data_IF_080901707334
#
_entry.id   IF_080901707334
#
_cell.length_a   1.000
_cell.length_b   1.000
_cell.length_c   1.000
_cell.angle_alpha   90.00
_cell.angle_beta   90.00
_cell.angle_gamma   90.00
#
_symmetry.space_group_name_H-M   'P 1'
#
loop_
_entity.id
_entity.type
_entity.pdbx_description
1 polymer ?
#
# COMPACT_ATOMS: atom_id res chain seq x y z
N UNK A 1 1.45 4.67 4.32
CA UNK A 1 0.91 5.67 3.98
C UNK A 1 0.35 6.70 3.07
N UNK A 2 -0.48 6.16 1.81
CA UNK A 2 -0.62 8.03 0.74
C UNK A 2 -0.80 8.58 2.08
N UNK A 3 -0.32 9.49 2.15
CA UNK A 3 -0.66 10.41 2.88
C UNK A 3 -2.24 10.61 2.47
N UNK A 4 -3.11 11.04 3.21
CA UNK A 4 -4.20 12.13 2.55
C UNK A 4 -3.83 13.10 2.34
N UNK A 5 -3.77 13.61 0.78
CA UNK A 5 -3.67 15.22 0.46
C UNK A 5 -3.79 15.98 1.04
N UNK A 6 -3.42 16.98 2.09
CA UNK A 6 -3.97 17.76 2.99
C UNK A 6 -4.69 18.77 2.24
N UNK A 7 -5.26 19.72 2.63
CA UNK A 7 -5.17 21.43 2.21
C UNK A 7 -4.68 21.76 1.63
N UNK A 8 -3.10 21.68 2.34
CA UNK A 8 -1.99 22.08 1.65
C UNK A 8 -1.67 21.92 0.45
N UNK A 9 -2.02 20.34 -0.12
CA UNK A 9 -1.76 20.42 -1.52
C UNK A 9 -2.79 20.96 -2.51
N UNK A 10 -4.00 21.05 -2.28
CA UNK A 10 -4.68 21.73 -3.05
C UNK A 10 -4.47 23.16 -3.58
N UNK A 11 -3.78 23.63 -1.55
CA UNK A 11 -3.75 25.20 -2.28
C UNK A 11 -2.79 25.14 -3.16
N UNK A 12 -1.13 24.33 -2.61
CA UNK A 12 -0.31 24.47 -3.71
C UNK A 12 -0.50 25.13 -5.44
N UNK A 13 -1.63 23.60 -5.48
CA UNK A 13 -1.88 23.35 -7.25
C UNK A 13 -3.06 24.23 -7.63
N UNK A 14 -3.93 24.84 -6.71
CA UNK A 14 -4.30 26.21 -6.75
C UNK A 14 -3.57 27.40 -7.55
N UNK A 15 -2.83 27.58 -6.50
CA UNK A 15 -1.73 28.76 -6.66
C UNK A 15 -1.19 28.72 -7.98
N UNK A 16 -0.06 27.61 -8.18
CA UNK A 16 0.03 26.81 -8.98
C UNK A 16 -0.74 26.90 -10.96
N UNK A 17 -2.42 27.11 -10.98
CA UNK A 17 -2.98 27.18 -11.92
C UNK A 17 -3.19 28.62 -12.05
N UNK A 18 -3.29 29.21 -10.90
CA UNK A 18 -3.25 30.56 -11.12
C UNK A 18 -1.90 31.58 -11.83
N UNK A 19 -1.02 31.32 -11.20
CA UNK A 19 0.30 31.23 -11.96
C UNK A 19 0.66 31.09 -13.24
N UNK A 20 0.29 29.81 -13.74
CA UNK A 20 -0.13 29.44 -15.03
C UNK A 20 -0.29 29.93 -15.88
N UNK A 21 -2.01 30.62 -15.25
CA UNK A 21 -2.81 31.23 -16.21
C UNK A 21 -2.71 32.89 -16.28
N UNK A 22 -1.78 33.16 -15.19
CA UNK A 22 -1.55 34.51 -15.23
C UNK A 22 -0.13 35.15 -16.26
N UNK A 23 0.80 33.58 -16.26
CA UNK A 23 1.91 33.80 -17.32
C UNK A 23 1.51 33.57 -19.11
N UNK A 24 0.32 32.68 -18.88
CA UNK A 24 -0.46 33.05 -20.40
C UNK A 24 -0.92 34.27 -20.74
N UNK A 25 -1.73 34.94 -19.98
CA UNK A 25 -2.49 35.87 -20.20
C UNK A 25 -1.57 37.33 -20.22
N UNK A 26 -0.30 37.12 -19.53
CA UNK A 26 0.80 38.28 -19.73
C UNK A 26 1.26 37.87 -21.12
N UNK A 27 1.55 36.72 -21.56
CA UNK A 27 1.93 36.02 -22.79
C UNK A 27 0.88 36.94 -23.89
N UNK A 28 -0.18 36.57 -23.80
CA UNK A 28 -0.97 37.32 -25.13
C UNK A 28 -1.09 38.51 -25.08
N UNK A 29 -0.99 39.19 -23.87
CA UNK A 29 -0.83 40.67 -24.05
C UNK A 29 0.29 41.55 -24.78
N UNK A 30 1.51 40.75 -24.31
CA UNK A 30 2.39 41.26 -24.99
C UNK A 30 2.81 40.64 -27.07
N UNK A 31 1.66 39.44 -27.20
CA UNK A 31 1.48 38.77 -28.55
C UNK A 31 0.57 39.76 -29.19
N UNK A 32 -0.51 40.17 -28.92
CA UNK A 32 -1.44 40.70 -29.49
C UNK A 32 -1.77 41.89 -28.83
N UNK A 33 -1.56 42.73 -27.84
CA UNK A 33 -1.51 43.89 -27.60
C UNK A 33 -2.90 44.35 -26.67
N UNK A 34 -3.64 43.65 -26.65
CA UNK A 34 -4.75 43.85 -25.75
C UNK A 34 -5.45 42.49 -24.96
N UNK A 35 -5.84 42.90 -23.83
CA UNK A 35 -6.78 42.00 -23.20
C UNK A 35 -7.72 41.54 -23.43
N UNK A 36 -7.97 40.17 -24.56
CA UNK A 36 -9.66 40.08 -24.72
C UNK A 36 -9.84 40.10 -22.92
N UNK A 37 -11.31 40.81 -22.99
CA UNK A 37 -12.27 40.83 -21.91
C UNK A 37 -12.84 39.31 -21.61
N UNK A 38 -13.02 38.49 -22.51
CA UNK A 38 -13.26 37.17 -22.46
C UNK A 38 -12.69 35.95 -21.78
N UNK A 39 -11.42 36.45 -21.44
CA UNK A 39 -10.12 35.44 -20.90
C UNK A 39 -10.04 35.69 -19.09
N UNK A 40 -11.05 37.09 -18.93
CA UNK A 40 -11.30 37.41 -17.32
C UNK A 40 -11.90 36.31 -16.37
N UNK A 41 -12.85 36.28 -17.26
CA UNK A 41 -13.97 35.05 -16.40
C UNK A 41 -12.87 33.68 -16.35
N UNK A 42 -12.61 33.45 -17.09
CA UNK A 42 -11.57 31.48 -16.96
C UNK A 42 -10.51 32.29 -16.26
N UNK A 43 -9.63 33.18 -16.17
CA UNK A 43 -8.87 33.91 -14.84
C UNK A 43 -8.93 33.29 -13.66
N UNK A 44 -10.37 33.38 -12.86
CA UNK A 44 -11.24 33.08 -11.85
C UNK A 44 -11.63 31.89 -11.95
N UNK A 45 -12.31 31.37 -12.87
CA UNK A 45 -13.27 30.52 -13.02
C UNK A 45 -12.25 28.54 -12.64
N UNK A 46 -11.07 29.17 -13.88
CA UNK A 46 -10.48 27.76 -14.19
C UNK A 46 -9.66 27.15 -13.23
N UNK A 47 -8.89 28.21 -12.14
CA UNK A 47 -8.09 27.77 -10.78
C UNK A 47 -8.91 26.64 -9.87
N UNK A 48 -10.24 27.43 -9.76
CA UNK A 48 -11.13 27.02 -8.59
C UNK A 48 -11.71 25.39 -9.15
N UNK A 49 -12.04 25.65 -10.61
CA UNK A 49 -12.94 24.22 -11.18
C UNK A 49 -11.88 23.00 -11.52
N UNK A 50 -10.75 23.37 -11.39
CA UNK A 50 -9.88 22.87 -11.62
C UNK A 50 -8.92 21.77 -10.49
N UNK A 51 -8.91 22.72 -9.55
CA UNK A 51 -8.66 22.53 -7.55
C UNK A 51 -10.12 21.47 -7.01
N UNK A 52 -10.99 22.21 -7.45
CA UNK A 52 -12.16 21.31 -7.14
C UNK A 52 -13.12 20.04 -7.84
N UNK A 53 -12.78 19.90 -8.95
CA UNK A 53 -13.11 18.69 -9.71
C UNK A 53 -11.52 17.38 -9.34
N UNK A 54 -10.09 18.04 -9.16
CA UNK A 54 -9.03 16.94 -8.77
C UNK A 54 -9.69 16.37 -7.28
N UNK A 55 -9.83 17.49 -6.19
CA UNK A 55 -10.30 17.07 -5.00
C UNK A 55 -11.70 15.85 -5.04
N UNK A 56 -12.43 15.97 -6.32
CA UNK A 56 -13.60 15.53 -6.41
C UNK A 56 -13.45 14.13 -7.01
N UNK A 57 -11.90 14.30 -7.95
CA UNK A 57 -11.68 13.00 -8.88
C UNK A 57 -10.97 11.72 -7.85
N UNK A 58 -9.88 12.48 -6.57
CA UNK A 58 -9.16 11.71 -5.39
C UNK A 58 -10.49 11.25 -4.79
N UNK A 59 -11.96 12.06 -4.26
CA UNK A 59 -12.65 11.26 -3.62
C UNK A 59 -13.26 10.34 -4.32
N UNK A 60 -13.24 9.89 -5.56
CA UNK A 60 -13.99 9.38 -6.40
C UNK A 60 -13.17 8.03 -6.61
N UNK A 61 -12.05 7.99 -7.06
CA UNK A 61 -11.47 7.13 -7.01
C UNK A 61 -10.31 6.39 -5.77
N UNK A 62 -10.41 7.24 -4.75
CA UNK A 62 -10.29 6.82 -3.23
C UNK A 62 -11.54 5.90 -2.76
N UNK A 63 -12.39 5.87 -3.81
CA UNK A 63 -13.80 4.97 -3.17
C UNK A 63 -13.39 3.54 -4.16
N UNK A 64 -13.02 3.95 -5.43
CA UNK A 64 -13.47 3.05 -6.37
C UNK A 64 -12.23 2.33 -6.54
N UNK A 65 -11.15 2.61 -6.15
CA UNK A 65 -9.87 2.14 -5.63
C UNK A 65 -9.66 2.27 -4.39
N UNK A 66 -9.67 1.59 -3.27
CA UNK A 66 -9.43 1.93 -2.14
C UNK A 66 -8.07 0.98 -2.00
N UNK A 67 -7.11 1.41 -1.97
CA UNK A 67 -5.67 1.32 -1.91
C UNK A 67 -5.35 0.21 -1.18
N UNK A 68 -4.62 -0.91 -1.96
CA UNK A 68 -3.67 -1.73 -0.87
C UNK A 68 -3.58 -1.39 0.48
N UNK A 69 -5.20 -1.88 1.75
CA UNK A 69 -4.72 -1.45 3.05
C UNK A 69 -3.35 -1.98 3.46
N UNK A 70 -2.13 -0.62 3.35
CA UNK A 70 -0.95 -1.16 4.34
C UNK A 70 -1.55 -1.73 5.86
N UNK A 71 -1.56 -2.60 5.40
CA UNK A 71 -1.82 -3.60 6.76
C UNK A 71 -1.04 -3.47 8.20
N UNK A 72 -1.37 -2.55 9.20
CA UNK A 72 -0.98 -1.77 9.91
C UNK A 72 0.30 -2.59 10.65
N UNK A 73 1.38 -1.66 10.29
CA UNK A 73 2.48 -2.35 10.40
C UNK A 73 2.62 -2.49 12.11
N UNK A 74 2.16 -2.73 12.92
CA UNK A 74 1.87 -3.40 13.97
C UNK A 74 1.27 -4.89 14.13
N UNK A 75 0.36 -5.04 13.49
CA UNK A 75 0.34 -6.13 13.58
C UNK A 75 0.76 -7.28 12.98
N UNK A 76 1.22 -6.71 11.87
CA UNK A 76 2.55 -7.71 11.18
C UNK A 76 3.39 -7.96 11.54
N UNK A 77 3.95 -6.83 12.36
CA UNK A 77 5.20 -6.70 13.24
C UNK A 77 4.99 -7.85 14.26
N UNK A 78 4.05 -7.87 15.02
CA UNK A 78 3.64 -8.80 16.43
C UNK A 78 3.63 -10.19 15.75
N UNK A 79 3.01 -10.20 14.59
CA UNK A 79 3.33 -11.59 14.11
C UNK A 79 4.41 -12.18 13.58
N UNK A 80 5.14 -11.46 13.17
CA UNK A 80 6.38 -11.66 12.68
C UNK A 80 7.27 -12.18 13.61
N UNK A 81 7.19 -11.47 14.85
CA UNK A 81 8.02 -11.63 16.53
C UNK A 81 7.51 -13.10 16.81
N UNK A 82 6.35 -13.15 16.96
CA UNK A 82 6.02 -14.68 17.24
C UNK A 82 5.70 -15.80 16.25
N UNK A 83 6.13 -16.06 15.05
CA UNK A 83 6.14 -16.64 14.40
C UNK A 83 7.82 -17.14 14.03
N UNK A 84 8.68 -16.12 14.03
CA UNK A 84 10.20 -16.30 14.11
C UNK A 84 10.37 -16.73 15.62
N UNK A 85 9.94 -16.59 17.07
CA UNK A 85 9.55 -17.09 18.33
C UNK A 85 9.38 -18.53 17.85
N UNK A 86 8.38 -19.25 17.74
CA UNK A 86 7.66 -20.58 17.10
C UNK A 86 8.76 -20.97 16.36
N UNK A 87 9.02 -20.21 15.09
CA UNK A 87 10.40 -21.15 14.73
C UNK A 87 11.60 -21.60 15.15
N UNK A 88 11.81 -20.68 15.98
CA UNK A 88 13.76 -20.36 16.99
C UNK A 88 13.29 -21.69 17.68
N UNK A 89 12.04 -22.08 18.64
CA UNK A 89 11.84 -23.29 19.57
C UNK A 89 11.66 -24.46 18.67
N UNK A 90 10.82 -24.43 17.66
CA UNK A 90 10.42 -25.53 17.48
C UNK A 90 11.62 -26.08 15.68
N UNK A 91 12.14 -25.25 15.45
CA UNK A 91 13.19 -25.51 14.69
C UNK A 91 14.41 -25.51 15.24
N UNK A 92 15.23 -26.26 15.55
CA UNK A 92 16.34 -26.69 16.14
C UNK A 92 17.57 -26.20 14.80
N UNK A 93 17.03 -24.88 14.06
CA UNK A 93 18.12 -24.39 12.53
C UNK A 93 19.62 -23.88 12.97
N UNK A 94 20.49 -23.92 12.87
CA UNK A 94 21.88 -23.29 12.92
C UNK A 94 21.55 -22.02 12.49
N UNK A 95 22.60 -20.92 12.71
CA UNK A 95 22.44 -19.42 12.46
C UNK A 95 22.54 -19.67 10.89
N UNK A 96 23.02 -20.38 10.42
CA UNK A 96 23.61 -20.29 8.56
C UNK A 96 21.97 -20.33 8.10
N UNK A 97 20.98 -21.54 8.47
CA UNK A 97 19.88 -22.54 8.13
C UNK A 97 19.00 -20.33 8.02
N UNK A 98 18.42 -20.43 9.40
CA UNK A 98 17.66 -19.09 9.74
C UNK A 98 18.37 -18.11 8.85
N UNK A 99 19.65 -17.63 8.61
CA UNK A 99 19.98 -16.36 7.11
C UNK A 99 19.39 -16.66 6.49
N UNK A 100 19.43 -18.36 6.06
CA UNK A 100 19.35 -18.53 4.94
C UNK A 100 17.22 -18.50 4.61
N UNK A 101 16.51 -19.02 5.65
CA UNK A 101 15.15 -18.47 5.47
C UNK A 101 14.58 -17.15 5.49
N UNK A 102 15.19 -16.02 6.33
CA UNK A 102 15.29 -14.89 6.67
C UNK A 102 15.57 -13.91 4.90
N UNK A 103 16.52 -14.28 3.97
CA UNK A 103 16.79 -13.78 2.94
C UNK A 103 16.05 -14.41 2.07
N UNK A 104 15.45 -16.12 2.10
CA UNK A 104 14.44 -16.53 0.85
C UNK A 104 13.11 -15.59 0.30
N UNK A 105 13.62 -14.67 -0.61
CA UNK A 105 12.28 -14.59 -1.07
C UNK A 105 10.80 -15.27 -1.24
N UNK A 106 10.78 -16.41 -1.64
CA UNK A 106 10.27 -17.16 -1.46
C UNK A 106 9.18 -17.91 -0.70
N UNK A 107 9.86 -17.36 1.02
CA UNK A 107 9.53 -17.53 2.42
C UNK A 107 8.97 -16.97 2.70
N UNK A 108 9.60 -14.97 2.18
CA UNK A 108 8.84 -14.36 2.70
C UNK A 108 7.36 -13.93 2.47
N UNK A 109 7.17 -14.46 1.08
CA UNK A 109 5.82 -14.39 0.50
C UNK A 109 5.08 -15.39 1.04
N UNK A 110 5.60 -16.36 1.65
CA UNK A 110 4.57 -17.10 2.38
C UNK A 110 4.25 -16.88 3.15
N UNK A 111 5.12 -15.94 4.53
CA UNK A 111 4.64 -14.79 5.49
C UNK A 111 3.77 -14.47 5.33
N UNK A 112 4.05 -13.63 4.37
CA UNK A 112 2.97 -12.35 3.86
C UNK A 112 1.42 -12.80 3.64
N UNK A 113 1.61 -14.54 2.84
CA UNK A 113 0.38 -14.84 2.78
C UNK A 113 -0.60 -15.54 3.84
N UNK A 114 0.10 -16.58 4.22
CA UNK A 114 0.30 -16.57 6.36
C UNK A 114 -0.42 -15.94 6.45
N UNK A 115 -0.22 -14.42 6.72
CA UNK A 115 -0.75 -13.22 8.05
C UNK A 115 -2.31 -13.08 6.74
N UNK A 116 -2.07 -12.77 5.66
CA UNK A 116 -2.94 -12.42 4.84
C UNK A 116 -4.51 -13.82 5.70
N UNK A 117 -4.37 -14.90 5.38
CA UNK A 117 -5.08 -16.02 6.00
C UNK A 117 -5.34 -15.68 7.64
N UNK A 118 -4.54 -15.72 8.57
CA UNK A 118 -4.69 -14.71 9.82
C UNK A 118 -5.78 -13.27 9.90
N UNK A 119 -5.16 -12.78 9.55
CA UNK A 119 -6.05 -11.05 9.31
C UNK A 119 -7.17 -11.05 8.50
N UNK A 120 -7.67 -12.01 7.33
CA UNK A 120 -8.86 -11.78 6.77
C UNK A 120 -9.54 -13.13 6.39
N UNK A 121 -9.24 -14.44 6.94
CA UNK A 121 -9.65 -15.68 6.82
C UNK A 121 -8.98 -16.44 5.87
N UNK A 122 -9.48 -17.68 5.53
CA UNK A 122 -9.40 -18.52 4.32
C UNK A 122 -10.29 -17.84 2.87
N UNK A 123 -9.85 -17.94 1.79
CA UNK A 123 -10.46 -17.43 0.50
C UNK A 123 -9.68 -19.02 -0.25
N UNK A 124 -10.21 -19.28 -1.81
CA UNK A 124 -10.23 -19.97 -2.50
C UNK A 124 -8.90 -19.60 -3.08
N UNK A 125 -8.56 -18.80 -3.04
CA UNK A 125 -6.86 -18.56 -3.80
C UNK A 125 -5.74 -19.14 -2.58
N UNK A 126 -6.06 -18.97 -1.54
CA UNK A 126 -5.10 -18.40 -0.43
C UNK A 126 -5.76 -19.13 0.86
N UNK A 127 -5.43 -20.64 1.22
CA UNK A 127 -6.01 -21.39 2.65
C UNK A 127 -4.93 -22.05 2.97
N UNK A 128 -5.23 -22.54 3.82
CA UNK A 128 -4.52 -23.63 4.54
C UNK A 128 -3.85 -24.77 4.09
N UNK A 129 -4.94 -25.74 2.90
CA UNK A 129 -4.24 -26.91 2.36
C UNK A 129 -3.30 -26.23 1.19
N UNK A 130 -3.18 -24.86 0.35
CA UNK A 130 -2.36 -24.19 -0.49
C UNK A 130 -1.27 -24.38 0.33
N UNK A 131 -1.23 -23.31 1.24
CA UNK A 131 0.14 -23.05 2.25
C UNK A 131 0.92 -24.22 2.27
N UNK A 132 0.33 -25.27 2.74
CA UNK A 132 0.78 -26.80 3.31
C UNK A 132 1.60 -27.12 2.58
N UNK A 133 1.45 -27.49 1.14
CA UNK A 133 1.82 -27.32 -0.42
C UNK A 133 3.30 -27.04 -0.92
N UNK A 134 3.05 -25.44 -0.62
CA UNK A 134 3.61 -24.96 -1.24
C UNK A 134 5.71 -24.80 -1.09
N UNK A 135 5.99 -25.65 -0.27
CA UNK A 135 7.02 -25.97 -0.15
C UNK A 135 7.45 -27.34 -0.13
N UNK A 136 8.76 -27.69 -0.59
CA UNK A 136 9.01 -29.20 -0.69
C UNK A 136 9.13 -29.76 0.59
N UNK A 137 8.24 -30.66 0.73
CA UNK A 137 8.69 -31.78 1.44
C UNK A 137 9.82 -31.84 1.82
N UNK A 138 10.50 -32.13 2.93
CA UNK A 138 11.74 -32.45 3.69
C UNK A 138 13.17 -31.24 3.65
N UNK A 139 12.39 -30.27 3.13
CA UNK A 139 13.67 -28.80 2.95
C UNK A 139 13.22 -27.98 4.25
N UNK A 140 14.36 -27.40 4.38
CA UNK A 140 14.15 -26.19 6.25
C UNK A 140 12.83 -25.60 5.86
N UNK A 141 12.64 -24.85 4.61
CA UNK A 141 11.84 -24.12 4.20
C UNK A 141 10.38 -24.69 4.37
N UNK A 142 9.93 -26.16 4.24
CA UNK A 142 9.21 -26.63 4.51
C UNK A 142 9.00 -26.85 6.29
N UNK A 143 9.36 -26.98 6.66
CA UNK A 143 9.46 -27.37 7.84
C UNK A 143 9.49 -26.23 8.92
N UNK A 144 9.71 -25.66 8.60
CA UNK A 144 9.69 -23.59 9.33
C UNK A 144 8.11 -23.18 9.19
N UNK A 145 7.83 -23.64 7.86
CA UNK A 145 6.31 -22.71 7.10
C UNK A 145 5.31 -24.22 8.11
N UNK A 146 5.61 -25.64 8.30
CA UNK A 146 4.90 -26.34 9.28
C UNK A 146 4.55 -25.50 10.53
N UNK A 147 5.63 -24.98 11.00
CA UNK A 147 5.66 -23.92 12.28
C UNK A 147 5.00 -22.81 12.54
N UNK A 148 4.97 -22.66 11.20
CA UNK A 148 4.39 -21.02 10.66
C UNK A 148 2.89 -21.31 10.42
N UNK A 149 1.89 -22.08 9.54
CA UNK A 149 1.23 -22.92 10.41
C UNK A 149 0.80 -23.61 10.81
N UNK A 150 1.17 -23.78 12.00
CA UNK A 150 0.34 -24.30 13.24
C UNK A 150 0.44 -23.38 14.16
N UNK A 151 0.92 -21.99 13.90
CA UNK A 151 1.35 -20.67 14.62
C UNK A 151 -0.32 -19.78 14.27
N UNK A 152 -0.23 -19.89 12.92
CA UNK A 152 -1.36 -18.77 12.73
C UNK A 152 -2.57 -19.94 12.82
N UNK A 153 -2.90 -21.20 12.85
CA UNK A 153 -4.04 -21.68 13.57
C UNK A 153 -4.34 -21.16 15.24
N UNK A 154 -3.55 -21.17 15.84
CA UNK A 154 -3.34 -21.30 17.08
C UNK A 154 -3.98 -19.47 17.36
N UNK A 155 -3.20 -18.65 16.76
CA UNK A 155 -3.47 -17.21 16.85
C UNK A 155 -4.84 -17.25 16.14
N UNK A 156 -5.36 -17.69 15.21
CA UNK A 156 -6.77 -17.64 15.11
C UNK A 156 -8.22 -18.49 15.97
N UNK A 157 -7.06 -19.12 16.73
CA UNK A 157 -8.38 -19.92 17.21
C UNK A 157 -8.32 -18.73 18.69
N UNK A 158 -7.51 -18.28 18.68
CA UNK A 158 -7.31 -17.23 20.46
C UNK A 158 -7.59 -15.71 20.11
N UNK A 159 -8.24 -15.42 18.38
CA UNK A 159 -8.44 -14.30 18.31
C UNK A 159 -10.04 -13.91 18.89
#
# INVERSE_FOLDING_TARGET
>A
MKSKKGLKYYAIIFIFSVIALGLYTTYLYFKDGELDPEIILPLLYVPIMFTGFLFTFDKFFDKIFPGKVKVSNNKFNAYLKAVSESIQVECEFSIEEYKNLRSNQKFQKGLGQAFRVYDNGENQEINFEFLERKFKKGSNEYMAFQVVIKEVKKMMENS
#
